data_IF_953537051392
#
_entry.id   IF_953537051392
#
_cell.length_a   1.000
_cell.length_b   1.000
_cell.length_c   1.000
_cell.angle_alpha   90.00
_cell.angle_beta   90.00
_cell.angle_gamma   90.00
#
_symmetry.space_group_name_H-M   'P 1'
#
loop_
_entity.id
_entity.type
_entity.pdbx_description
1 polymer ?
#
# COMPACT_ATOMS: atom_id res chain seq x y z
N UNK A 1 13.53 -36.29 -15.33
CA UNK A 1 13.02 -35.26 -16.03
C UNK A 1 12.15 -34.51 -14.64
N UNK A 2 12.43 -33.45 -15.25
CA UNK A 2 11.70 -31.99 -13.71
C UNK A 2 10.54 -32.49 -14.03
N UNK A 3 9.67 -32.54 -12.72
CA UNK A 3 8.46 -32.80 -12.67
C UNK A 3 7.30 -31.46 -13.31
N UNK A 4 6.54 -31.70 -14.01
CA UNK A 4 5.72 -30.57 -14.24
C UNK A 4 5.13 -29.66 -13.28
N UNK A 5 5.28 -28.46 -13.62
CA UNK A 5 3.85 -27.77 -12.62
C UNK A 5 3.56 -26.84 -13.22
N UNK A 6 2.31 -26.02 -13.35
CA UNK A 6 2.09 -24.71 -13.64
C UNK A 6 1.70 -23.91 -13.28
N UNK A 7 2.56 -22.65 -13.36
CA UNK A 7 2.78 -21.28 -12.52
C UNK A 7 0.95 -20.27 -13.28
N UNK A 8 0.36 -20.28 -12.39
CA UNK A 8 -0.52 -18.95 -12.47
C UNK A 8 -0.37 -17.62 -12.37
N UNK A 9 0.12 -16.92 -12.96
CA UNK A 9 0.39 -15.50 -12.60
C UNK A 9 -0.82 -14.28 -12.95
N UNK A 10 -0.98 -13.45 -11.76
CA UNK A 10 -1.89 -12.37 -11.99
C UNK A 10 -1.52 -11.63 -12.62
N UNK A 11 -2.75 -11.03 -13.14
CA UNK A 11 -2.93 -9.70 -13.68
C UNK A 11 -4.07 -8.63 -13.51
N UNK A 12 -3.77 -7.42 -12.69
CA UNK A 12 -2.65 -6.90 -12.60
C UNK A 12 -1.51 -7.26 -11.29
N UNK A 13 -0.44 -6.95 -11.21
CA UNK A 13 0.00 -7.82 -9.94
C UNK A 13 2.06 -6.18 -9.96
N UNK A 14 2.11 -6.41 -9.06
CA UNK A 14 3.28 -5.39 -8.62
C UNK A 14 3.14 -3.77 -8.86
N UNK A 15 3.91 -3.12 -9.08
CA UNK A 15 3.52 -1.82 -8.85
C UNK A 15 2.37 -0.88 -9.56
N UNK A 16 1.77 -0.17 -8.59
CA UNK A 16 1.02 0.84 -9.33
C UNK A 16 1.32 2.03 -9.57
N UNK A 17 0.45 2.86 -10.18
CA UNK A 17 0.46 4.02 -10.14
C UNK A 17 0.94 5.15 -9.26
N UNK A 18 0.53 4.63 -8.33
CA UNK A 18 0.97 5.72 -6.94
C UNK A 18 2.67 5.20 -6.52
N UNK A 19 3.10 3.99 -6.61
CA UNK A 19 4.24 3.49 -6.04
C UNK A 19 5.05 4.21 -7.13
N UNK A 20 4.85 3.89 -8.95
CA UNK A 20 5.70 4.33 -9.73
C UNK A 20 6.23 5.68 -9.59
N UNK A 21 4.52 6.42 -9.01
CA UNK A 21 4.77 8.22 -8.85
C UNK A 21 5.94 8.35 -8.08
N UNK A 22 5.46 7.70 -7.10
CA UNK A 22 6.80 7.87 -5.63
C UNK A 22 8.15 7.63 -6.08
N UNK A 23 8.73 6.94 -6.55
CA UNK A 23 9.83 6.47 -6.96
C UNK A 23 10.19 7.59 -7.91
N UNK A 24 9.53 7.38 -8.93
CA UNK A 24 9.58 8.71 -9.64
C UNK A 24 10.07 10.09 -9.10
N UNK A 25 9.40 10.45 -8.32
CA UNK A 25 9.67 11.66 -8.39
C UNK A 25 11.41 11.50 -6.77
N UNK A 26 11.29 10.65 -6.15
CA UNK A 26 12.78 10.65 -5.37
C UNK A 26 13.76 10.64 -6.87
N UNK A 27 13.79 9.66 -7.84
CA UNK A 27 14.61 9.76 -8.67
C UNK A 27 14.85 10.95 -9.26
N UNK A 28 13.55 12.01 -9.89
CA UNK A 28 13.69 13.39 -10.32
C UNK A 28 14.73 14.38 -9.35
N UNK A 29 14.34 13.96 -7.59
CA UNK A 29 14.66 15.03 -7.38
C UNK A 29 16.71 14.88 -6.87
N UNK A 30 17.05 13.31 -6.92
CA UNK A 30 17.84 13.15 -6.50
C UNK A 30 18.69 13.77 -8.24
N UNK A 31 18.12 13.77 -9.89
CA UNK A 31 18.62 14.00 -10.75
C UNK A 31 18.47 15.70 -11.03
N UNK A 32 17.42 16.25 -10.00
CA UNK A 32 17.40 18.07 -9.84
C UNK A 32 19.03 18.56 -9.09
N UNK A 33 18.54 17.85 -8.05
CA UNK A 33 19.50 18.71 -6.98
C UNK A 33 20.68 17.94 -6.37
N UNK A 34 20.71 16.66 -6.84
CA UNK A 34 22.22 15.74 -6.60
C UNK A 34 21.93 15.07 -5.36
N UNK A 35 22.77 13.97 -5.20
CA UNK A 35 22.91 13.21 -3.48
C UNK A 35 23.57 14.49 -2.82
N UNK A 36 23.30 14.25 -1.74
CA UNK A 36 21.93 13.34 -0.67
C UNK A 36 20.52 13.80 -0.76
N UNK A 37 19.75 13.05 -1.78
CA UNK A 37 17.96 13.16 -1.10
C UNK A 37 17.46 13.00 -0.09
N UNK A 38 17.12 13.59 0.91
CA UNK A 38 16.51 12.81 2.04
C UNK A 38 15.10 12.36 1.64
N UNK A 39 14.41 11.27 2.48
CA UNK A 39 13.14 11.16 2.21
C UNK A 39 12.68 10.66 3.50
N UNK A 40 11.75 11.17 4.11
CA UNK A 40 10.52 10.70 5.23
C UNK A 40 10.40 9.74 4.93
N UNK A 41 10.63 8.71 6.08
CA UNK A 41 10.11 7.05 5.61
C UNK A 41 10.73 6.24 4.76
N UNK A 42 10.57 4.78 4.83
CA UNK A 42 10.30 4.40 3.61
C UNK A 42 9.55 4.75 2.42
N UNK A 43 10.33 4.84 0.94
CA UNK A 43 9.03 6.16 -0.04
C UNK A 43 8.01 4.87 -0.33
N UNK A 44 8.21 3.44 -0.50
CA UNK A 44 6.98 2.71 -0.27
C UNK A 44 7.51 1.49 0.33
N UNK A 45 6.59 0.55 0.94
CA UNK A 45 7.34 -0.48 1.85
C UNK A 45 7.77 -2.17 0.74
N UNK A 46 8.73 -1.69 0.16
CA UNK A 46 9.70 -2.53 -0.11
C UNK A 46 11.49 -2.38 -0.24
N UNK A 47 11.87 -3.28 0.45
CA UNK A 47 13.65 -2.91 0.59
C UNK A 47 14.46 -2.97 -0.35
N UNK A 48 14.21 -3.62 -1.41
CA UNK A 48 14.57 -3.81 -2.84
C UNK A 48 14.73 -2.24 -3.25
N UNK A 49 13.52 -1.79 -3.66
CA UNK A 49 12.87 -0.41 -4.10
C UNK A 49 14.04 0.51 -3.01
N UNK A 50 13.79 0.65 -1.72
CA UNK A 50 14.68 1.57 -1.06
C UNK A 50 15.87 1.35 -0.95
N UNK A 51 16.23 0.48 -0.99
CA UNK A 51 18.33 -0.35 -1.07
C UNK A 51 18.50 0.38 -2.80
N UNK A 52 17.92 0.02 -3.72
CA UNK A 52 17.96 0.60 -4.99
C UNK A 52 18.20 2.23 -5.11
N UNK A 53 16.87 3.07 -4.19
CA UNK A 53 17.47 4.27 -4.38
C UNK A 53 18.08 4.63 -3.15
N UNK A 54 19.05 4.07 -2.19
CA UNK A 54 20.02 4.46 -1.33
C UNK A 54 21.61 3.84 -2.36
N UNK A 55 21.48 3.04 -3.32
CA UNK A 55 22.53 3.35 -3.97
C UNK A 55 22.65 4.57 -5.14
N UNK A 56 21.55 5.22 -5.50
CA UNK A 56 21.33 6.49 -6.09
C UNK A 56 22.01 7.65 -5.56
N UNK A 57 21.80 7.80 -3.99
CA UNK A 57 21.95 8.46 -3.27
C UNK A 57 21.12 9.19 -2.34
N UNK A 58 19.72 8.90 -2.48
CA UNK A 58 18.75 8.94 -1.70
C UNK A 58 19.03 8.40 0.17
N UNK A 59 19.01 9.31 1.20
CA UNK A 59 18.86 9.29 2.69
C UNK A 59 17.55 8.75 2.99
N UNK A 60 17.00 7.60 3.45
CA UNK A 60 15.97 7.50 4.74
C UNK A 60 16.23 7.75 5.99
N UNK A 61 14.78 8.52 6.22
CA UNK A 61 15.39 8.94 7.92
C UNK A 61 13.86 8.94 8.43
N UNK A 62 13.89 8.86 9.71
CA UNK A 62 12.60 8.82 10.54
C UNK A 62 11.60 10.22 10.40
N UNK A 63 12.36 11.31 11.01
CA UNK A 63 12.37 12.47 11.52
C UNK A 63 13.29 13.82 10.77
N UNK A 64 12.62 14.52 10.05
CA UNK A 64 13.26 16.02 9.74
C UNK A 64 14.41 16.72 10.15
N UNK A 65 13.82 16.30 11.68
CA UNK A 65 15.42 16.71 12.56
C UNK A 65 16.65 15.99 12.47
N UNK A 66 16.58 14.70 11.44
CA UNK A 66 18.02 13.95 10.49
C UNK A 66 18.13 14.74 9.19
N UNK A 67 17.44 15.98 9.28
CA UNK A 67 17.51 16.47 7.55
C UNK A 67 18.48 17.60 8.07
N UNK A 68 19.36 17.50 7.16
CA UNK A 68 20.08 19.49 6.96
C UNK A 68 18.91 20.09 6.89
N UNK A 69 18.76 21.41 6.92
CA UNK A 69 18.10 22.14 6.49
C UNK A 69 18.05 22.36 4.91
N UNK A 70 19.52 22.66 4.12
CA UNK A 70 20.05 22.95 3.13
C UNK A 70 19.67 22.21 2.00
N UNK A 71 18.80 20.35 2.06
CA UNK A 71 19.08 19.41 1.34
C UNK A 71 17.34 19.10 1.82
N UNK A 72 17.07 18.56 0.45
CA UNK A 72 15.72 18.41 -0.19
C UNK A 72 15.33 17.21 0.30
N UNK A 73 14.29 17.48 1.16
CA UNK A 73 13.22 15.76 1.44
C UNK A 73 11.87 15.80 0.76
N UNK A 74 11.81 14.38 0.37
CA UNK A 74 10.68 13.44 -0.10
C UNK A 74 9.77 13.28 0.96
N UNK A 75 8.67 13.41 0.94
CA UNK A 75 7.24 12.95 2.00
C UNK A 75 7.17 11.35 1.19
N UNK A 76 7.05 10.58 1.92
CA UNK A 76 6.72 9.22 1.49
C UNK A 76 5.32 9.04 0.61
N UNK A 77 4.95 8.23 0.17
CA UNK A 77 3.37 7.86 -0.90
C UNK A 77 2.64 7.50 -0.03
N UNK A 78 2.77 7.13 1.74
CA UNK A 78 1.74 6.86 2.61
C UNK A 78 1.17 8.12 3.02
N UNK A 79 1.73 9.77 3.08
CA UNK A 79 1.33 10.91 3.37
C UNK A 79 1.97 10.89 4.61
N UNK A 80 1.57 12.14 5.36
CA UNK A 80 2.26 12.53 6.76
C UNK A 80 0.92 13.48 7.53
N UNK A 81 1.06 13.39 8.19
CA UNK A 81 0.57 13.87 9.32
C UNK A 81 1.16 16.13 8.78
N UNK A 82 -0.24 16.77 9.30
CA UNK A 82 0.08 18.33 8.83
C UNK A 82 1.16 18.71 9.61
N UNK A 83 1.38 18.37 10.68
CA UNK A 83 2.51 18.92 11.71
C UNK A 83 3.63 18.77 10.65
N UNK A 84 4.06 17.88 9.52
CA UNK A 84 5.20 17.49 9.09
C UNK A 84 5.75 18.34 8.25
N UNK A 85 4.28 18.66 6.96
CA UNK A 85 5.10 19.93 6.86
C UNK A 85 4.84 21.48 7.02
N UNK A 86 4.27 21.69 7.98
CA UNK A 86 4.31 22.77 8.66
C UNK A 86 5.63 22.78 9.30
N UNK A 87 6.26 21.43 10.09
CA UNK A 87 7.36 21.72 10.69
C UNK A 87 8.75 21.95 9.66
N UNK A 88 8.19 21.56 8.36
CA UNK A 88 9.29 21.25 7.26
C UNK A 88 9.35 23.17 6.43
N UNK A 89 8.10 23.81 6.71
CA UNK A 89 8.37 24.87 6.66
C UNK A 89 8.61 26.05 7.57
N UNK A 90 8.50 25.58 8.73
CA UNK A 90 9.03 26.34 10.08
C UNK A 90 10.73 26.77 9.71
N UNK A 91 11.39 24.96 9.63
CA UNK A 91 12.63 25.17 9.42
C UNK A 91 13.04 25.49 7.93
N UNK A 92 12.36 25.81 6.78
CA UNK A 92 12.67 26.83 5.57
C UNK A 92 13.10 25.68 5.14
N UNK A 93 13.31 24.20 4.96
CA UNK A 93 13.24 23.19 4.29
C UNK A 93 12.97 23.22 2.90
N UNK A 94 13.54 22.75 1.61
CA UNK A 94 12.90 22.42 0.33
C UNK A 94 12.49 21.03 0.74
N UNK A 95 11.22 21.22 0.69
CA UNK A 95 10.25 19.59 0.38
C UNK A 95 9.35 19.37 -0.25
N UNK A 96 9.70 17.99 -1.08
CA UNK A 96 8.49 17.32 -2.31
C UNK A 96 7.45 16.59 -1.56
N UNK A 97 6.29 16.52 -1.72
CA UNK A 97 5.46 15.38 -1.06
C UNK A 97 5.22 14.84 -2.13
N UNK A 98 5.34 12.84 -2.30
CA UNK A 98 5.38 12.28 -2.83
C UNK A 98 3.70 11.60 -2.30
N UNK A 99 3.09 12.24 -1.31
CA UNK A 99 1.43 11.24 -1.33
C UNK A 99 1.16 10.85 -2.39
N UNK A 100 0.65 9.44 -2.32
CA UNK A 100 -0.46 9.24 -3.57
C UNK A 100 -1.72 9.61 -3.78
N UNK A 101 -1.67 10.03 -4.67
CA UNK A 101 -3.16 11.19 -5.09
C UNK A 101 -4.60 10.29 -4.25
N UNK A 102 -4.35 9.00 -4.20
CA UNK A 102 -5.27 8.32 -3.39
C UNK A 102 -5.70 8.37 -2.14
N UNK A 103 -4.55 8.41 -1.36
CA UNK A 103 -4.67 8.83 0.01
C UNK A 103 -4.77 10.20 0.26
N UNK A 104 -4.36 11.08 -0.89
CA UNK A 104 -4.44 12.86 -0.25
C UNK A 104 -6.31 12.71 -0.41
N UNK A 105 -6.71 12.25 -1.60
CA UNK A 105 -8.41 11.77 -1.35
C UNK A 105 -8.98 11.41 0.34
N UNK A 106 -8.46 10.55 0.41
CA UNK A 106 -8.58 10.36 1.65
C UNK A 106 -8.91 11.55 2.88
N UNK A 107 -7.29 12.14 2.96
CA UNK A 107 -6.81 12.93 3.76
C UNK A 107 -8.18 14.36 3.89
N UNK A 108 -8.24 14.65 1.81
CA UNK A 108 -9.18 15.81 2.10
C UNK A 108 -10.67 15.20 2.46
N UNK A 109 -10.98 14.14 1.74
CA UNK A 109 -12.15 13.60 2.90
C UNK A 109 -12.77 13.56 4.27
N UNK A 110 -11.38 13.45 5.26
CA UNK A 110 -11.72 13.19 6.42
C UNK A 110 -11.76 15.18 7.04
N UNK A 111 -10.76 15.48 6.46
CA UNK A 111 -10.94 17.14 6.64
C UNK A 111 -12.55 17.66 5.94
N UNK A 112 -12.97 17.30 5.08
CA UNK A 112 -14.77 18.28 4.77
C UNK A 112 -15.53 17.55 5.48
N UNK A 113 -15.10 16.19 6.13
CA UNK A 113 -16.16 15.69 7.15
C UNK A 113 -16.11 16.62 8.51
N UNK A 114 -15.02 16.73 8.97
CA UNK A 114 -14.72 17.81 10.40
C UNK A 114 -15.18 19.33 10.12
N UNK A 115 -14.64 19.26 8.94
CA UNK A 115 -15.28 21.17 8.71
C UNK A 115 -17.10 21.07 8.55
N UNK A 116 -17.46 19.43 8.69
CA UNK A 116 -18.83 19.61 8.44
C UNK A 116 -19.39 19.43 10.01
N UNK A 117 -18.19 19.46 11.07
CA UNK A 117 -18.66 18.89 12.11
C UNK A 117 -18.98 17.63 12.30
N UNK A 118 -18.23 16.89 11.85
CA UNK A 118 -18.80 15.43 11.69
C UNK A 118 -16.92 14.54 12.50
N UNK A 119 -17.48 13.80 13.57
CA UNK A 119 -16.16 13.05 14.33
C UNK A 119 -15.75 11.87 13.11
N UNK A 120 -14.89 11.73 13.27
CA UNK A 120 -13.78 10.27 12.00
C UNK A 120 -13.66 9.25 12.85
N UNK A 121 -14.38 8.16 12.27
CA UNK A 121 -14.02 6.62 12.85
C UNK A 121 -13.30 6.37 11.63
N UNK A 122 -11.62 6.34 11.52
CA UNK A 122 -10.44 5.44 10.90
C UNK A 122 -10.52 4.21 10.53
N UNK A 123 -11.10 3.28 9.78
CA UNK A 123 -10.71 1.75 9.78
C UNK A 123 -9.06 1.74 9.10
N UNK A 124 -8.52 1.37 9.81
CA UNK A 124 -7.06 0.88 9.37
C UNK A 124 -6.19 0.50 10.30
N UNK A 125 -4.79 -0.14 10.10
CA UNK A 125 -3.75 -0.58 11.15
C UNK A 125 -3.29 0.86 12.50
N UNK A 126 -3.22 0.05 13.18
CA UNK A 126 -2.20 0.93 14.35
C UNK A 126 -0.84 1.21 13.68
N UNK A 127 -0.33 2.23 13.73
CA UNK A 127 0.73 2.49 13.73
C UNK A 127 1.73 2.49 12.32
N UNK A 128 0.47 2.06 11.12
CA UNK A 128 0.80 1.97 9.83
C UNK A 128 1.21 3.82 9.60
N UNK A 129 2.24 3.75 8.63
CA UNK A 129 2.43 5.47 8.13
C UNK A 129 1.00 5.89 7.56
N UNK A 130 0.18 5.08 6.63
CA UNK A 130 -1.12 5.59 6.17
C UNK A 130 -1.99 5.93 7.25
N UNK A 131 -2.22 5.43 8.06
CA UNK A 131 -3.11 5.75 9.15
C UNK A 131 -2.45 6.66 10.18
N UNK A 132 -1.77 7.11 10.72
CA UNK A 132 -0.96 8.07 11.17
C UNK A 132 -0.95 9.16 10.38
N UNK A 133 -0.52 9.31 8.88
CA UNK A 133 -0.75 10.49 8.36
C UNK A 133 -2.29 10.92 7.94
N UNK A 134 -3.11 10.47 7.88
CA UNK A 134 -4.20 10.47 8.05
C UNK A 134 -5.03 11.33 9.06
N UNK A 135 -4.81 10.35 10.40
CA UNK A 135 -5.03 10.81 11.74
C UNK A 135 -4.83 11.91 11.86
N UNK A 136 -3.46 12.54 11.61
CA UNK A 136 -2.64 13.50 11.64
C UNK A 136 -2.92 14.99 10.90
N UNK A 137 -4.30 14.55 9.81
CA UNK A 137 -4.99 15.76 9.02
C UNK A 137 -5.66 16.48 9.91
N UNK A 138 -6.13 15.62 11.06
CA UNK A 138 -7.47 16.38 12.29
C UNK A 138 -7.01 17.07 13.26
N UNK A 139 -7.67 17.57 14.34
CA UNK A 139 -6.95 17.78 15.82
C UNK A 139 -7.00 16.48 16.36
N UNK A 140 -5.91 16.59 17.48
CA UNK A 140 -6.09 15.11 18.33
C UNK A 140 -7.39 15.04 19.16
N UNK A 141 -7.85 13.20 19.06
CA UNK A 141 -9.17 13.35 19.20
C UNK A 141 -10.53 13.25 19.06
N UNK A 142 -10.00 13.91 17.16
CA UNK A 142 -10.99 14.22 16.55
C UNK A 142 -11.57 12.35 15.55
N UNK A 143 -10.07 11.71 15.82
CA UNK A 143 -10.47 10.66 14.66
C UNK A 143 -10.15 9.22 16.04
N UNK A 144 -11.29 8.36 15.73
CA UNK A 144 -11.13 6.76 16.61
C UNK A 144 -10.63 6.26 15.45
N UNK A 145 -9.88 5.61 15.82
CA UNK A 145 -8.89 4.22 14.76
C UNK A 145 -9.88 2.81 15.20
N UNK A 146 -10.32 2.50 14.52
CA UNK A 146 -11.32 0.74 14.49
C UNK A 146 -10.41 -0.04 13.70
N UNK A 147 -9.95 -1.44 13.95
CA UNK A 147 -9.30 -2.38 13.53
C UNK A 147 -10.11 -3.60 12.51
N UNK A 148 -10.32 -3.87 13.61
CA UNK A 148 -11.27 -5.00 13.34
C UNK A 148 -12.56 -4.58 13.73
N UNK A 149 -13.81 -5.72 13.50
CA UNK A 149 -15.75 -6.13 14.33
C UNK A 149 -15.65 -5.66 15.83
N UNK A 150 -14.75 -6.11 16.38
CA UNK A 150 -14.71 -5.84 17.51
C UNK A 150 -14.27 -5.12 18.01
N UNK A 151 -13.35 -4.12 17.73
CA UNK A 151 -13.74 -2.52 17.84
C UNK A 151 -14.71 -1.95 18.00
N UNK A 152 -15.41 -2.21 16.94
CA UNK A 152 -16.55 -1.12 16.80
C UNK A 152 -17.31 -1.07 18.63
N UNK A 153 -17.62 -2.23 19.07
CA UNK A 153 -17.97 -2.31 20.19
C UNK A 153 -17.26 -1.18 21.25
N UNK A 154 -16.34 -0.83 20.77
CA UNK A 154 -15.48 -0.09 22.13
C UNK A 154 -15.32 1.75 21.62
N UNK A 155 -16.17 1.83 20.25
CA UNK A 155 -15.96 3.22 19.72
C UNK A 155 -16.98 3.79 20.95
N UNK A 156 -16.72 5.01 21.53
CA UNK A 156 -17.27 5.95 22.20
C UNK A 156 -17.03 7.22 21.55
N UNK A 157 -17.80 7.54 20.89
CA UNK A 157 -18.25 9.26 20.29
C UNK A 157 -18.50 10.34 20.66
N UNK A 158 -18.31 11.54 20.61
CA UNK A 158 -18.70 12.50 21.08
C UNK A 158 -20.14 12.47 20.87
N UNK A 159 -20.90 12.40 19.43
CA UNK A 159 -21.81 12.47 19.25
C UNK A 159 -22.47 11.34 18.32
N UNK A 160 -23.35 10.44 18.78
CA UNK A 160 -23.61 9.22 17.57
C UNK A 160 -23.86 9.51 16.38
N UNK A 161 -24.91 10.52 16.43
CA UNK A 161 -25.76 10.75 14.92
C UNK A 161 -24.79 12.03 14.25
N UNK A 162 -23.33 12.31 14.68
CA UNK A 162 -22.27 12.74 14.06
C UNK A 162 -21.33 12.38 13.70
N UNK A 163 -21.29 11.07 12.97
CA UNK A 163 -19.91 10.68 12.93
C UNK A 163 -20.07 10.49 11.32
N UNK A 164 -18.73 10.31 10.51
CA UNK A 164 -18.60 9.86 9.50
C UNK A 164 -16.88 9.02 9.75
N UNK A 165 -16.97 7.80 8.55
CA UNK A 165 -15.83 7.14 8.39
C UNK A 165 -15.00 7.02 7.10
N UNK A 166 -13.97 6.60 7.43
CA UNK A 166 -12.60 6.74 6.38
C UNK A 166 -12.12 5.39 6.59
N UNK A 167 -11.49 4.87 5.40
CA UNK A 167 -10.40 3.32 5.37
C UNK A 167 -9.03 3.63 4.95
N UNK A 168 -7.90 3.02 5.32
CA UNK A 168 -7.03 3.19 4.36
C UNK A 168 -6.88 2.31 3.59
N UNK A 169 -5.90 2.92 2.79
CA UNK A 169 -6.66 2.60 0.80
C UNK A 169 -6.17 1.12 1.06
N UNK A 170 -5.33 0.31 1.76
CA UNK A 170 -4.77 -1.13 1.22
C UNK A 170 -5.41 -2.02 2.39
N UNK A 171 -6.55 -2.04 2.95
CA UNK A 171 -7.56 -2.75 3.30
C UNK A 171 -7.63 -4.47 2.76
N UNK A 172 -8.26 -5.57 3.33
CA UNK A 172 -9.08 -6.24 2.86
C UNK A 172 -10.74 -5.76 2.47
N UNK A 173 -11.07 -6.03 1.23
CA UNK A 173 -11.90 -5.31 0.77
C UNK A 173 -13.47 -5.62 1.94
N UNK A 174 -13.27 -7.59 2.39
CA UNK A 174 -14.25 -8.35 2.45
C UNK A 174 -13.88 -7.94 4.02
N UNK A 175 -12.74 -7.65 4.60
CA UNK A 175 -13.32 -7.73 6.40
C UNK A 175 -13.51 -5.88 6.85
N UNK A 176 -12.75 -5.24 6.12
CA UNK A 176 -13.20 -3.72 5.43
C UNK A 176 -15.10 -3.80 5.54
N UNK A 177 -15.66 -4.38 4.69
CA UNK A 177 -17.30 -4.26 4.68
C UNK A 177 -17.56 -4.99 5.81
N UNK A 178 -17.29 -6.09 6.67
CA UNK A 178 -17.53 -6.34 7.71
C UNK A 178 -17.95 -5.27 9.00
N UNK A 179 -16.47 -4.52 9.26
CA UNK A 179 -16.31 -3.63 10.18
C UNK A 179 -17.12 -2.35 9.53
N UNK A 180 -17.89 -2.27 8.76
CA UNK A 180 -18.58 -0.94 7.65
C UNK A 180 -19.61 -1.80 8.31
N UNK A 181 -20.14 -2.69 8.07
CA UNK A 181 -21.69 -3.45 8.57
C UNK A 181 -22.01 -3.05 9.92
N UNK A 182 -20.67 -3.47 10.62
CA UNK A 182 -20.41 -3.42 12.17
C UNK A 182 -20.97 -1.92 12.51
N UNK A 183 -20.33 -0.66 11.99
CA UNK A 183 -20.55 0.40 12.31
C UNK A 183 -21.53 1.13 11.90
N UNK A 184 -22.26 0.51 11.13
CA UNK A 184 -23.52 1.69 10.50
C UNK A 184 -24.65 0.34 11.37
N UNK A 185 -24.69 -0.73 12.04
CA UNK A 185 -25.46 -1.69 12.63
C UNK A 185 -25.34 -0.32 14.00
N UNK A 186 -24.20 -0.58 14.43
CA UNK A 186 -23.93 0.39 16.45
C UNK A 186 -24.58 1.68 15.52
N UNK A 187 -24.21 2.66 14.58
CA UNK A 187 -24.47 3.99 14.20
C UNK A 187 -25.10 4.10 13.24
N UNK A 188 -26.66 4.32 13.11
CA UNK A 188 -27.37 3.93 12.20
C UNK A 188 -27.68 5.42 10.85
N UNK A 189 -26.70 6.79 11.87
CA UNK A 189 -26.16 7.78 11.09
C UNK A 189 -25.27 8.32 10.18
N UNK A 190 -24.29 7.41 10.70
CA UNK A 190 -23.02 7.38 10.44
C UNK A 190 -22.25 7.67 8.36
N UNK A 191 -22.11 8.51 8.32
CA UNK A 191 -21.84 8.93 6.87
C UNK A 191 -20.00 8.17 5.99
N UNK A 192 -20.53 7.47 5.52
CA UNK A 192 -19.02 6.61 4.56
C UNK A 192 -18.80 7.69 3.62
N UNK A 193 -17.52 7.14 3.24
CA UNK A 193 -17.15 7.86 1.80
C UNK A 193 -17.71 7.75 0.70
N UNK A 194 -17.47 9.59 0.02
CA UNK A 194 -18.58 8.95 -1.62
C UNK A 194 -18.38 8.21 -2.44
N UNK A 195 -16.92 7.94 -2.32
CA UNK A 195 -16.53 6.58 -3.28
C UNK A 195 -15.84 5.62 -2.18
N UNK A 196 -15.13 4.08 -2.53
CA UNK A 196 -14.81 3.80 -1.92
C UNK A 196 -13.38 4.21 -1.59
N UNK A 197 -12.73 4.06 -0.35
CA UNK A 197 -11.14 4.33 -0.22
C UNK A 197 -10.21 2.94 -0.45
N UNK A 198 -10.76 1.73 -0.06
CA UNK A 198 -9.78 1.00 -0.48
C UNK A 198 -9.36 1.51 -2.24
N UNK A 199 -8.09 1.04 -2.85
CA UNK A 199 -8.23 2.02 -3.86
C UNK A 199 -7.64 1.15 -5.31
N UNK A 200 -8.36 0.97 -6.13
CA UNK A 200 -8.53 0.61 -7.45
C UNK A 200 -7.21 -0.82 -7.17
N UNK A 201 -5.56 0.03 -6.92
CA UNK A 201 -4.66 -1.09 -7.02
C UNK A 201 -4.67 -2.65 -6.13
N UNK A 202 -5.23 -2.01 -4.95
CA UNK A 202 -5.89 -3.35 -4.04
C UNK A 202 -6.88 -3.91 -4.13
N UNK A 203 -7.80 -3.28 -4.61
CA UNK A 203 -9.12 -4.22 -5.11
C UNK A 203 -8.61 -5.11 -6.27
N UNK A 204 -7.97 -4.55 -7.65
CA UNK A 204 -7.40 -5.69 -8.39
C UNK A 204 -6.45 -6.73 -8.20
N UNK A 205 -6.01 -6.30 -7.05
CA UNK A 205 -5.10 -7.67 -7.01
C UNK A 205 -6.14 -8.27 -5.90
N UNK A 206 -6.33 -8.13 -5.22
CA UNK A 206 -7.25 -8.94 -4.53
C UNK A 206 -8.25 -9.48 -5.19
N UNK A 207 -8.66 -9.36 -6.34
CA UNK A 207 -9.78 -10.21 -6.78
C UNK A 207 -8.74 -10.94 -8.18
N UNK A 208 -7.80 -10.67 -8.28
CA UNK A 208 -7.20 -11.31 -9.22
C UNK A 208 -6.82 -12.85 -8.37
N UNK A 209 -6.16 -12.78 -7.03
CA UNK A 209 -6.15 -13.55 -6.31
C UNK A 209 -7.34 -14.65 -6.02
N UNK A 210 -7.89 -13.96 -5.83
CA UNK A 210 -9.41 -14.98 -5.83
C UNK A 210 -10.03 -15.46 -6.63
N UNK A 211 -9.43 -15.14 -8.27
CA UNK A 211 -9.93 -15.81 -9.08
C UNK A 211 -8.68 -16.88 -9.64
N UNK A 212 -7.42 -17.02 -9.03
CA UNK A 212 -6.82 -17.71 -8.75
C UNK A 212 -6.62 -18.56 -8.02
N UNK A 213 -7.60 -18.90 -7.07
CA UNK A 213 -7.80 -19.26 -5.49
C UNK A 213 -7.66 -20.44 -6.11
N UNK A 214 -9.28 -21.11 -6.75
CA UNK A 214 -9.96 -22.19 -6.97
C UNK A 214 -8.82 -22.94 -8.17
N UNK A 215 -7.65 -22.22 -8.31
CA UNK A 215 -7.03 -23.27 -9.75
C UNK A 215 -5.62 -24.18 -9.55
N UNK A 216 -5.35 -23.53 -7.72
CA UNK A 216 -4.12 -23.61 -7.32
C UNK A 216 -3.88 -24.33 -5.79
N UNK A 217 -2.59 -25.07 -5.56
CA UNK A 217 -2.63 -26.10 -4.19
C UNK A 217 -1.81 -24.73 -3.32
N UNK A 218 -0.97 -23.93 -4.18
CA UNK A 218 -0.08 -23.15 -3.36
C UNK A 218 -0.62 -21.65 -3.50
N UNK A 219 0.01 -20.06 -2.95
CA UNK A 219 0.29 -19.01 -3.53
C UNK A 219 1.30 -18.81 -2.85
N UNK A 220 2.30 -17.41 -3.60
CA UNK A 220 3.52 -17.00 -2.96
C UNK A 220 2.92 -15.45 -4.12
N UNK A 221 2.73 -15.03 -2.61
CA UNK A 221 2.51 -13.37 -2.77
C UNK A 221 3.99 -12.55 -2.92
N UNK A 222 4.96 -12.03 -3.49
CA UNK A 222 5.80 -11.34 -3.70
C UNK A 222 5.70 -9.94 -3.00
N UNK A 223 6.35 -9.21 -2.22
CA UNK A 223 6.01 -8.40 -1.26
C UNK A 223 6.83 -8.50 -0.28
N UNK A 224 6.75 -6.97 0.71
CA UNK A 224 7.57 -6.89 2.03
C UNK A 224 6.54 -7.25 3.33
N UNK A 225 7.19 -7.65 4.35
CA UNK A 225 6.68 -8.00 5.52
C UNK A 225 5.70 -6.68 6.65
N UNK A 226 6.05 -5.52 6.04
CA UNK A 226 5.59 -4.32 6.77
C UNK A 226 4.71 -3.64 5.65
N UNK A 227 4.64 -4.38 4.06
CA UNK A 227 3.61 -3.61 3.22
C UNK A 227 1.93 -4.23 3.31
N UNK A 228 1.63 -3.34 3.95
CA UNK A 228 -0.25 -4.48 4.56
C UNK A 228 -0.93 -4.77 2.77
N UNK A 229 -0.88 -3.88 2.03
CA UNK A 229 -0.94 -4.76 0.68
C UNK A 229 -0.52 -5.68 0.39
N UNK A 230 0.94 -6.38 0.75
CA UNK A 230 1.44 -7.57 0.33
C UNK A 230 0.80 -8.89 1.82
N UNK A 231 0.70 -8.47 2.97
CA UNK A 231 -0.26 -9.22 3.41
C UNK A 231 -1.69 -9.26 3.50
N UNK A 232 -2.52 -9.15 3.23
CA UNK A 232 -3.91 -8.83 2.67
C UNK A 232 -3.68 -9.72 1.28
N UNK A 233 -2.51 -9.50 0.42
CA UNK A 233 -3.09 -10.53 -0.50
C UNK A 233 -2.86 -12.11 -0.46
N UNK A 234 -2.06 -12.36 0.81
CA UNK A 234 -1.83 -13.84 1.45
C UNK A 234 -3.02 -14.07 1.93
N UNK A 235 -3.69 -13.42 2.84
CA UNK A 235 -4.53 -13.86 3.96
C UNK A 235 -6.00 -13.79 3.15
N UNK A 236 -6.07 -13.53 2.26
CA UNK A 236 -7.45 -12.95 0.87
C UNK A 236 -7.15 -14.54 0.46
N UNK A 237 -6.07 -14.82 0.08
CA UNK A 237 -6.01 -16.15 -0.86
C UNK A 237 -6.40 -17.89 0.38
N UNK A 238 -5.70 -17.20 1.03
CA UNK A 238 -6.16 -18.46 2.35
C UNK A 238 -7.39 -18.33 2.77
N UNK A 239 -8.03 -17.52 2.79
CA UNK A 239 -10.12 -16.93 2.95
C UNK A 239 -10.73 -17.46 1.39
N UNK A 240 -10.19 -17.19 0.60
CA UNK A 240 -10.39 -17.95 -0.44
C UNK A 240 -10.50 -19.39 -0.96
N UNK A 241 -9.65 -20.39 0.02
CA UNK A 241 -9.90 -21.33 0.12
C UNK A 241 -8.55 -21.91 -0.80
N UNK A 242 -6.92 -21.26 -1.03
CA UNK A 242 -5.38 -21.64 -1.09
C UNK A 242 -5.31 -21.96 0.14
N UNK A 243 -4.86 -23.48 0.02
CA UNK A 243 -4.72 -24.46 0.97
C UNK A 243 -2.94 -23.96 2.03
N UNK A 244 -2.39 -23.19 0.90
CA UNK A 244 -0.81 -22.97 1.24
C UNK A 244 -0.95 -20.88 1.03
N UNK A 245 -0.58 -20.31 1.40
CA UNK A 245 -0.02 -18.99 1.17
C UNK A 245 0.74 -18.02 1.85
N UNK A 246 2.25 -18.15 1.03
CA UNK A 246 3.10 -17.45 1.95
C UNK A 246 3.69 -16.06 1.03
N UNK A 247 4.07 -14.94 2.00
CA UNK A 247 4.33 -13.76 1.74
C UNK A 247 6.19 -14.41 1.61
N UNK A 248 6.79 -13.82 0.36
CA UNK A 248 8.42 -13.98 0.02
C UNK A 248 8.72 -12.58 -1.03
N UNK A 249 9.84 -12.17 -0.33
CA UNK A 249 10.39 -10.87 -0.92
C UNK A 249 11.20 -10.97 -1.70
N UNK A 250 11.95 -12.57 -1.79
CA UNK A 250 12.96 -13.38 -2.99
C UNK A 250 12.41 -14.31 -2.47
N UNK A 251 12.93 -15.32 -3.91
CA UNK A 251 13.36 -16.22 -4.47
C UNK A 251 13.57 -17.18 -3.58
N UNK A 252 15.06 -16.52 -2.77
CA UNK A 252 15.47 -17.38 -1.64
C UNK A 252 14.93 -17.89 -0.43
N UNK A 253 13.31 -17.30 -0.03
CA UNK A 253 12.56 -17.15 1.26
C UNK A 253 11.41 -18.03 0.49
N UNK A 254 11.62 -19.08 -0.54
CA UNK A 254 10.76 -19.69 -1.13
C UNK A 254 10.58 -21.20 0.38
N UNK A 255 9.43 -21.56 0.58
CA UNK A 255 10.01 -22.99 1.41
C UNK A 255 9.49 -23.99 0.50
N UNK A 256 10.35 -24.19 -0.14
CA UNK A 256 10.37 -25.39 -1.23
C UNK A 256 9.52 -26.68 -0.35
N UNK A 257 9.91 -27.29 0.45
CA UNK A 257 9.27 -28.42 1.79
C UNK A 257 7.96 -27.94 1.81
N UNK A 258 7.23 -26.79 2.21
CA UNK A 258 5.87 -26.76 1.46
C UNK A 258 5.29 -26.71 0.51
N UNK A 259 5.66 -26.38 -0.72
CA UNK A 259 5.65 -26.39 -2.37
C UNK A 259 5.31 -28.19 -2.76
N UNK A 260 6.42 -28.95 -1.97
CA UNK A 260 6.12 -30.31 -2.01
C UNK A 260 5.00 -31.20 -2.56
N UNK A 261 5.07 -31.38 -3.94
CA UNK A 261 3.85 -31.97 -4.28
C UNK A 261 2.74 -31.41 -5.16
N UNK A 262 2.69 -30.03 -4.87
CA UNK A 262 1.83 -28.76 -5.66
C UNK A 262 2.39 -29.20 -7.09
N UNK A 263 1.06 -29.01 -7.53
CA UNK A 263 0.82 -28.93 -9.09
C UNK A 263 0.71 -27.62 -9.80
N UNK A 264 0.50 -26.83 -9.10
CA UNK A 264 -0.43 -25.73 -9.84
C UNK A 264 -0.09 -24.56 -8.53
N UNK A 265 0.86 -23.45 -8.63
CA UNK A 265 1.00 -22.53 -7.96
C UNK A 265 0.86 -20.81 -8.33
N UNK A 266 -0.28 -20.12 -7.89
CA UNK A 266 -0.36 -18.94 -7.84
C UNK A 266 1.24 -17.84 -7.74
N UNK A 267 1.30 -17.17 -8.61
CA UNK A 267 2.29 -15.96 -8.29
C UNK A 267 1.36 -14.92 -8.29
N UNK A 268 1.50 -13.76 -7.33
CA UNK A 268 0.87 -12.97 -7.45
C UNK A 268 2.13 -11.38 -6.50
N UNK A 269 1.95 -10.40 -7.15
CA UNK A 269 2.89 -9.49 -6.49
C UNK A 269 2.25 -8.25 -5.55
N UNK A 270 2.50 -7.50 -4.25
CA UNK A 270 1.52 -6.41 -4.01
C UNK A 270 2.43 -5.40 -5.09
N UNK A 271 1.57 -4.44 -4.20
CA UNK A 271 1.56 -3.27 -5.01
C UNK A 271 3.03 -2.14 -5.23
N UNK A 272 3.49 -2.67 -4.24
CA UNK A 272 5.13 -1.84 -3.89
C UNK A 272 6.27 -3.20 -4.51
N UNK A 273 6.04 -4.04 -5.01
CA UNK A 273 6.82 -4.97 -5.52
C UNK A 273 7.23 -5.01 -7.03
N UNK A 274 8.38 -4.39 -7.05
CA UNK A 274 9.14 -4.20 -8.97
C UNK A 274 8.78 -5.63 -9.71
N UNK A 275 8.78 -5.55 -10.87
CA UNK A 275 8.77 -7.28 -11.75
C UNK A 275 9.17 -7.77 -11.39
N UNK A 276 10.78 -7.36 -11.23
CA UNK A 276 12.08 -8.28 -11.67
C UNK A 276 12.14 -9.13 -10.12
N UNK A 277 11.41 -9.19 -9.04
CA UNK A 277 11.34 -10.01 -7.96
C UNK A 277 10.40 -10.82 -8.50
N UNK A 278 9.25 -10.79 -9.64
CA UNK A 278 8.24 -11.92 -9.83
C UNK A 278 9.26 -12.69 -10.85
N UNK A 279 10.25 -11.91 -11.58
CA UNK A 279 11.16 -12.67 -12.71
C UNK A 279 12.02 -13.71 -12.06
N UNK A 280 12.41 -13.17 -11.08
CA UNK A 280 13.24 -14.05 -10.02
C UNK A 280 12.73 -15.15 -9.41
N UNK A 281 11.69 -15.08 -9.02
CA UNK A 281 10.59 -16.03 -8.36
C UNK A 281 10.63 -16.96 -9.48
N UNK A 282 10.20 -16.87 -10.60
CA UNK A 282 9.34 -17.40 -11.94
C UNK A 282 10.73 -18.27 -11.98
N UNK A 283 12.39 -17.43 -12.46
CA UNK A 283 13.46 -18.61 -12.70
C UNK A 283 13.88 -19.71 -11.67
N UNK A 284 12.97 -19.40 -10.61
CA UNK A 284 13.62 -20.39 -9.65
C UNK A 284 12.87 -21.23 -9.78
N UNK A 285 11.33 -21.25 -10.00
CA UNK A 285 10.75 -22.44 -10.77
C UNK A 285 11.30 -23.29 -11.52
N UNK A 286 11.27 -22.48 -12.82
CA UNK A 286 12.14 -23.15 -14.18
C UNK A 286 13.40 -24.13 -13.55
N UNK A 287 14.10 -23.52 -12.68
CA UNK A 287 15.07 -24.15 -12.61
C UNK A 287 15.16 -25.36 -11.91
N UNK A 288 13.67 -25.36 -11.18
CA UNK A 288 13.46 -27.13 -10.60
C UNK A 288 12.46 -28.00 -11.02
N UNK A 289 11.46 -26.83 -11.94
CA UNK A 289 10.36 -27.87 -12.63
C UNK A 289 10.25 -27.64 -14.32
N UNK A 290 9.81 -28.35 -14.90
CA UNK A 290 8.49 -28.43 -16.27
C UNK A 290 7.47 -27.25 -16.14
N UNK A 291 8.06 -26.07 -16.17
CA UNK A 291 7.10 -24.87 -16.18
C UNK A 291 6.03 -24.61 -17.46
N UNK A 292 4.93 -24.79 -17.00
CA UNK A 292 3.88 -23.99 -17.89
C UNK A 292 3.03 -22.69 -17.41
N UNK A 293 3.32 -21.64 -17.85
CA UNK A 293 2.25 -20.18 -16.99
C UNK A 293 1.69 -20.25 -17.66
N UNK A 294 0.32 -19.67 -16.57
CA UNK A 294 -0.93 -19.22 -17.33
C UNK A 294 -1.39 -17.57 -16.69
N UNK A 295 -1.55 -16.68 -17.81
CA UNK A 295 -1.66 -15.34 -16.79
C UNK A 295 -3.92 -15.55 -16.29
N UNK A 296 -3.98 -15.42 -15.68
CA UNK A 296 -5.00 -14.64 -15.01
C UNK A 296 -5.60 -13.25 -14.83
N UNK A 297 -5.78 -12.83 -16.03
CA UNK A 297 -5.87 -11.31 -16.35
C UNK A 297 -7.31 -11.20 -15.75
N UNK A 298 -7.28 -10.30 -14.40
CA UNK A 298 -9.12 -9.82 -13.94
C UNK A 298 -9.41 -8.35 -14.28
N UNK A 299 -8.28 -7.48 -14.63
CA UNK A 299 -8.55 -6.36 -14.65
C UNK A 299 -7.02 -5.18 -15.34
N UNK A 300 -6.79 -4.62 -16.94
CA UNK A 300 -6.14 -3.46 -17.00
C UNK A 300 -5.95 -2.43 -16.36
N UNK A 301 -4.41 -1.84 -15.68
CA UNK A 301 -4.51 -0.63 -15.06
C UNK A 301 -3.59 0.09 -16.08
N UNK A 302 -4.76 1.67 -16.05
CA UNK A 302 -3.92 2.49 -17.27
C UNK A 302 -3.87 3.54 -17.03
N UNK A 303 -4.00 3.63 -15.53
CA UNK A 303 -3.79 4.32 -14.44
C UNK A 303 -2.45 5.58 -14.35
N UNK A 304 -2.19 6.88 -14.85
CA UNK A 304 -0.81 7.62 -14.32
C UNK A 304 -1.65 8.31 -13.49
N UNK A 305 -0.10 8.79 -12.27
CA UNK A 305 -0.54 9.87 -11.94
C UNK A 305 0.70 11.14 -12.30
N UNK A 306 0.59 12.45 -12.15
CA UNK A 306 0.94 13.43 -12.74
C UNK A 306 2.28 13.71 -11.60
N UNK A 307 3.78 13.84 -11.84
CA UNK A 307 4.75 14.13 -10.93
C UNK A 307 3.99 15.70 -10.16
N UNK A 308 4.68 16.20 -9.10
CA UNK A 308 4.44 17.53 -8.58
C UNK A 308 4.99 18.59 -9.77
N UNK A 309 4.70 19.83 -9.62
CA UNK A 309 4.87 20.93 -10.98
C UNK A 309 5.79 21.21 -10.89
N UNK A 310 6.94 21.32 -9.94
CA UNK A 310 8.27 21.74 -9.45
C UNK A 310 9.37 20.68 -10.58
N UNK A 311 8.68 19.10 -11.07
CA UNK A 311 9.24 18.48 -11.81
C UNK A 311 9.03 18.30 -13.32
N UNK A 312 7.63 19.21 -13.46
CA UNK A 312 7.55 19.24 -15.01
C UNK A 312 8.12 20.09 -15.97
N UNK A 313 8.36 19.73 -17.05
CA UNK A 313 8.90 21.02 -18.17
C UNK A 313 8.12 22.30 -17.82
N UNK A 314 8.40 23.55 -17.91
CA UNK A 314 8.14 25.11 -18.06
C UNK A 314 7.08 24.45 -19.42
N UNK A 315 5.97 24.08 -19.81
CA UNK A 315 5.26 24.50 -21.36
C UNK A 315 5.71 26.12 -21.53
N UNK A 316 7.07 26.07 -22.30
CA UNK A 316 6.85 27.58 -23.11
C UNK A 316 6.08 28.01 -23.56
#
# INVERSE_FOLDING_TARGET
MPEPLTLYLAAPRGFCAGVDRAIKIVEMALEKWGAPVYVRHEIVHNRYVVDELRGKGAVFVEDLADCPPDRPVVFSAHGVPKSVPAEAEHRRMLYVDATCPLVSKVHIEAERHHANGLQMVMIGHAGHPETIGTMGQLPPGEVILVETVADVATVVPRDPERLAFITQTTLSIDDTAEVVDALKARFAAIIGPRREDICYATTNRQEAVKAMAPKIDALLVIGAPNSSNSQRLVEVGRRAGCGYAQLVQRAAEIDWRALSGARAVGITAGASAPEVLVEEVIAAFRDRYAVAEELVETARESIEFKVPRIFRARVA
#
